data_IF_618659287965
#
_entry.id   IF_618659287965
#
_cell.length_a   1.000
_cell.length_b   1.000
_cell.length_c   1.000
_cell.angle_alpha   90.00
_cell.angle_beta   90.00
_cell.angle_gamma   90.00
#
_symmetry.space_group_name_H-M   'P 1'
#
loop_
_entity.id
_entity.type
_entity.pdbx_description
1 polymer ?
#
# COMPACT_ATOMS: atom_id res chain seq x y z
N UNK A 1 -16.44 17.61 22.46
CA UNK A 1 -15.95 18.77 22.37
C UNK A 1 -15.74 19.63 20.82
N UNK A 2 -16.37 20.93 20.89
CA UNK A 2 -16.03 21.92 19.30
C UNK A 2 -14.62 22.22 19.92
N UNK A 3 -13.66 22.26 18.76
CA UNK A 3 -12.61 22.95 18.70
C UNK A 3 -12.16 23.33 17.36
N UNK A 4 -11.42 24.37 17.50
CA UNK A 4 -10.98 25.08 15.61
C UNK A 4 -9.26 24.95 16.16
N UNK A 5 -9.28 24.12 15.07
CA UNK A 5 -7.63 23.53 14.32
C UNK A 5 -6.93 24.14 12.95
N UNK A 6 -5.65 24.85 13.12
CA UNK A 6 -5.41 25.35 12.28
C UNK A 6 -4.83 24.38 11.56
N UNK A 7 -4.31 23.63 10.61
CA UNK A 7 -4.04 22.23 10.00
C UNK A 7 -3.13 23.39 8.60
N UNK A 8 -2.35 22.39 8.55
CA UNK A 8 -1.05 22.83 7.11
C UNK A 8 -2.13 22.76 5.75
N UNK A 9 -1.73 22.99 4.65
CA UNK A 9 -1.52 23.34 3.43
C UNK A 9 -2.19 21.87 2.90
N UNK A 10 -0.77 20.62 3.40
CA UNK A 10 -0.54 19.56 3.08
C UNK A 10 -1.46 18.67 3.78
N UNK A 11 -1.52 18.73 5.04
CA UNK A 11 -2.15 18.13 5.73
C UNK A 11 -3.94 17.83 5.41
N UNK A 12 -4.23 19.01 5.10
CA UNK A 12 -5.62 18.90 4.49
C UNK A 12 -6.52 18.51 2.79
N UNK A 13 -4.74 18.16 2.16
CA UNK A 13 -4.90 17.67 0.96
C UNK A 13 -5.03 15.74 1.74
N UNK A 14 -4.47 15.41 2.43
CA UNK A 14 -4.29 14.21 3.32
C UNK A 14 -5.50 13.93 3.78
N UNK A 15 -6.37 14.52 4.49
CA UNK A 15 -7.36 14.51 5.01
C UNK A 15 -8.93 14.60 3.45
N UNK A 16 -8.35 15.16 3.01
CA UNK A 16 -9.57 15.38 1.79
C UNK A 16 -9.69 13.78 1.21
N UNK A 17 -8.12 13.21 0.26
CA UNK A 17 -8.05 11.81 0.03
C UNK A 17 -8.83 10.75 1.47
N UNK A 18 -8.29 10.94 2.29
CA UNK A 18 -9.03 9.98 2.96
C UNK A 18 -10.21 10.28 3.01
N UNK A 19 -10.67 11.13 2.81
CA UNK A 19 -12.47 11.53 3.13
C UNK A 19 -13.09 10.76 2.02
N UNK A 20 -12.29 10.82 0.19
CA UNK A 20 -12.82 10.64 -0.27
C UNK A 20 -12.48 9.01 -0.62
N UNK A 21 -11.43 8.31 0.41
CA UNK A 21 -11.12 6.92 0.03
C UNK A 21 -12.09 6.04 0.70
N UNK A 22 -12.41 6.44 1.92
CA UNK A 22 -13.37 5.82 3.08
C UNK A 22 -14.50 5.95 2.92
N UNK A 23 -15.17 7.53 2.01
CA UNK A 23 -16.76 7.66 2.13
C UNK A 23 -17.03 8.51 3.29
N UNK A 24 -16.11 9.13 4.93
CA UNK A 24 -16.28 9.05 5.59
C UNK A 24 -16.35 11.19 5.99
N UNK A 25 -17.10 11.17 7.05
CA UNK A 25 -17.28 12.90 7.08
C UNK A 25 -15.64 13.36 7.59
N UNK A 26 -15.27 14.58 7.10
CA UNK A 26 -14.03 15.28 7.78
C UNK A 26 -13.42 15.21 9.30
N UNK A 27 -14.65 15.50 9.85
CA UNK A 27 -14.51 15.18 11.15
C UNK A 27 -13.65 13.90 12.16
N UNK A 28 -14.65 12.95 11.02
CA UNK A 28 -14.59 11.37 11.61
C UNK A 28 -12.89 10.93 11.37
N UNK A 29 -12.75 11.23 9.95
CA UNK A 29 -10.93 11.47 9.71
C UNK A 29 -9.87 11.95 10.17
N UNK A 30 -10.58 13.15 10.49
CA UNK A 30 -9.60 14.09 11.38
C UNK A 30 -9.15 13.23 12.85
N UNK A 31 -10.29 12.79 13.82
CA UNK A 31 -10.34 12.25 14.63
C UNK A 31 -10.07 10.69 14.56
N UNK A 32 -9.98 10.23 13.91
CA UNK A 32 -9.35 8.63 13.65
C UNK A 32 -8.20 8.75 13.57
N UNK A 33 -7.39 9.83 12.92
CA UNK A 33 -5.89 9.74 12.20
C UNK A 33 -5.34 10.56 13.41
N UNK A 34 -5.88 11.43 14.02
CA UNK A 34 -5.16 11.79 15.19
C UNK A 34 -5.08 10.55 16.63
N UNK A 35 -6.39 9.61 16.79
CA UNK A 35 -6.61 8.77 17.64
C UNK A 35 -5.39 7.66 17.17
N UNK A 36 -5.25 7.44 15.87
CA UNK A 36 -4.11 5.95 15.41
C UNK A 36 -2.93 6.53 15.82
N UNK A 37 -2.91 8.18 15.07
CA UNK A 37 -1.34 8.67 15.42
C UNK A 37 -0.73 8.28 17.15
N UNK A 38 -2.07 8.87 18.16
CA UNK A 38 -1.67 8.78 19.12
C UNK A 38 -1.59 7.44 19.78
N UNK A 39 -2.07 6.60 19.54
CA UNK A 39 -2.14 5.17 20.06
C UNK A 39 -1.35 4.29 19.11
N UNK A 40 -0.76 4.65 18.69
CA UNK A 40 0.24 3.60 17.59
C UNK A 40 1.79 4.18 18.45
N UNK A 41 1.93 2.85 18.98
CA UNK A 41 3.42 2.67 20.10
C UNK A 41 4.53 3.32 19.12
N UNK A 42 6.02 4.25 19.38
CA UNK A 42 6.50 4.83 18.83
C UNK A 42 7.19 3.52 18.13
N UNK A 43 7.93 3.17 17.16
CA UNK A 43 8.66 1.92 16.20
C UNK A 43 7.59 1.11 15.95
N UNK A 44 6.57 1.28 15.66
CA UNK A 44 5.67 0.04 15.36
C UNK A 44 5.45 0.28 13.71
N UNK A 45 6.75 -0.32 13.03
CA UNK A 45 6.37 -0.82 11.61
C UNK A 45 5.36 -2.15 11.45
N UNK A 46 4.41 -1.49 11.04
CA UNK A 46 3.29 -2.39 11.06
C UNK A 46 3.50 -3.25 9.71
N UNK A 47 4.49 -4.19 9.59
CA UNK A 47 4.72 -5.28 8.72
C UNK A 47 3.44 -5.90 8.52
N UNK A 48 2.41 -5.19 7.86
CA UNK A 48 0.98 -6.06 6.75
C UNK A 48 1.18 -7.88 6.92
N UNK A 49 0.73 -7.95 8.10
CA UNK A 49 1.12 -9.15 8.10
C UNK A 49 -0.14 -9.85 6.94
N UNK A 50 0.54 -10.55 6.11
CA UNK A 50 -0.44 -11.23 4.62
C UNK A 50 0.00 -12.41 4.87
N UNK A 51 -1.72 -12.45 5.13
CA UNK A 51 -2.01 -14.09 5.22
C UNK A 51 -2.32 -14.70 4.32
N UNK A 52 -1.54 -15.26 3.08
CA UNK A 52 -2.00 -16.20 1.87
C UNK A 52 -3.11 -16.57 1.91
N UNK A 53 -3.82 -16.47 1.10
CA UNK A 53 -5.78 -17.20 1.13
C UNK A 53 -5.30 -18.83 0.64
N UNK A 54 -4.17 -19.64 0.59
CA UNK A 54 -3.86 -20.26 0.65
C UNK A 54 -2.25 -20.66 0.66
N UNK A 55 -1.53 -21.81 1.47
CA UNK A 55 -0.59 -21.93 1.41
C UNK A 55 0.18 -22.40 0.10
N UNK A 56 1.43 -21.75 -0.30
CA UNK A 56 1.90 -22.05 -1.79
C UNK A 56 3.57 -21.83 -1.19
N UNK A 57 3.72 -22.73 -2.15
CA UNK A 57 5.47 -23.24 -1.83
C UNK A 57 5.88 -22.13 -2.72
N UNK A 58 7.26 -21.43 -2.46
CA UNK A 58 7.94 -20.66 -3.07
C UNK A 58 8.67 -22.00 -4.13
N UNK A 59 8.62 -21.39 -5.48
CA UNK A 59 9.46 -22.44 -6.39
C UNK A 59 11.04 -22.31 -6.30
N UNK A 60 11.60 -23.42 -5.99
CA UNK A 60 12.64 -23.57 -5.72
C UNK A 60 13.77 -22.99 -6.69
N UNK A 61 13.39 -23.28 -7.87
CA UNK A 61 14.30 -22.67 -9.54
C UNK A 61 13.94 -21.05 -9.21
N UNK A 62 12.84 -20.62 -8.43
CA UNK A 62 13.54 -18.74 -8.66
C UNK A 62 14.11 -18.61 -7.04
N UNK A 63 14.93 -19.08 -6.43
CA UNK A 63 15.42 -18.75 -5.29
C UNK A 63 16.60 -18.38 -5.65
N UNK A 64 17.23 -17.15 -5.14
CA UNK A 64 17.97 -16.56 -5.65
C UNK A 64 18.33 -15.58 -6.94
N UNK A 65 17.51 -16.18 -7.50
CA UNK A 65 17.62 -15.44 -9.02
C UNK A 65 17.08 -13.52 -8.77
N UNK A 66 17.61 -13.12 -10.01
CA UNK A 66 17.02 -11.50 -9.81
C UNK A 66 15.63 -11.21 -10.86
N UNK A 67 14.60 -11.02 -10.19
CA UNK A 67 13.33 -11.19 -10.85
C UNK A 67 12.87 -9.59 -12.13
N UNK A 68 13.83 -8.60 -12.15
CA UNK A 68 13.79 -7.93 -13.35
C UNK A 68 14.51 -8.91 -14.12
N UNK A 69 15.66 -9.20 -13.91
CA UNK A 69 15.98 -10.05 -15.32
C UNK A 69 15.53 -11.01 -15.96
N UNK A 70 14.56 -11.65 -15.28
CA UNK A 70 13.78 -13.13 -15.40
C UNK A 70 12.26 -12.25 -16.15
N UNK A 71 11.89 -10.81 -15.94
CA UNK A 71 10.62 -10.02 -16.37
C UNK A 71 11.16 -10.25 -17.71
N UNK A 72 13.11 -9.56 -18.06
CA UNK A 72 12.73 -8.96 -19.31
C UNK A 72 12.98 -10.01 -20.09
N UNK A 73 12.86 -11.12 -19.76
CA UNK A 73 12.95 -12.44 -20.52
C UNK A 73 12.06 -12.99 -20.85
N UNK A 74 10.83 -12.88 -19.92
CA UNK A 74 9.50 -13.34 -20.38
C UNK A 74 9.06 -12.53 -20.56
N UNK A 75 8.70 -11.08 -20.90
CA UNK A 75 8.59 -10.30 -22.16
C UNK A 75 9.05 -10.30 -23.69
N UNK A 76 10.65 -10.56 -23.32
CA UNK A 76 11.14 -11.28 -24.79
C UNK A 76 10.62 -12.20 -25.12
N UNK A 77 10.56 -12.92 -24.50
CA UNK A 77 9.71 -14.81 -25.42
C UNK A 77 7.99 -14.22 -25.71
N UNK A 78 7.62 -13.17 -24.89
CA UNK A 78 5.83 -12.94 -25.27
C UNK A 78 6.15 -12.13 -26.69
N UNK A 79 6.78 -11.16 -27.00
CA UNK A 79 7.19 -10.74 -27.91
C UNK A 79 7.43 -11.42 -29.28
N UNK A 80 8.06 -12.55 -29.19
CA UNK A 80 8.66 -13.23 -30.14
C UNK A 80 7.62 -14.61 -30.45
N UNK A 81 6.61 -14.20 -29.58
CA UNK A 81 5.24 -15.74 -29.79
C UNK A 81 4.45 -14.41 -30.49
N UNK A 82 4.11 -13.25 -30.35
CA UNK A 82 3.20 -12.55 -30.87
C UNK A 82 3.80 -12.30 -32.55
N UNK A 83 4.85 -11.72 -32.56
CA UNK A 83 5.87 -11.74 -33.89
C UNK A 83 5.40 -12.78 -34.59
N UNK A 84 5.79 -14.16 -34.21
CA UNK A 84 5.97 -15.63 -35.03
C UNK A 84 4.48 -16.02 -35.30
N UNK A 85 3.16 -15.39 -34.69
CA UNK A 85 1.96 -15.81 -34.86
C UNK A 85 0.97 -15.17 -36.23
#
# INVERSE_FOLDING_TARGET
MRTTVTIDPDTENLLREEVRRTGQSFKEVLNRSIRQALLAPPGRTVRAGITPLFPAAFPAELRGINFNRLADELDDETTLRELGA
#
